data_IF_761618343297
#
_entry.id   IF_761618343297
#
_cell.length_a   1.000
_cell.length_b   1.000
_cell.length_c   1.000
_cell.angle_alpha   90.00
_cell.angle_beta   90.00
_cell.angle_gamma   90.00
#
_symmetry.space_group_name_H-M   'P 1'
#
loop_
_entity.id
_entity.type
_entity.pdbx_description
1 polymer ?
#
# COMPACT_ATOMS: atom_id res chain seq x y z
N UNK A 1 9.53 -27.31 19.05
CA UNK A 1 9.85 -27.11 17.65
C UNK A 1 8.49 -25.59 17.33
N UNK A 2 9.23 -24.45 17.52
CA UNK A 2 8.50 -23.14 16.90
C UNK A 2 8.28 -23.28 15.63
N UNK A 3 6.74 -23.42 15.08
CA UNK A 3 6.54 -23.36 13.97
C UNK A 3 6.35 -21.67 13.67
N UNK A 4 7.35 -21.24 12.29
CA UNK A 4 7.54 -20.39 12.14
C UNK A 4 6.31 -20.16 10.79
N UNK A 5 5.38 -19.98 11.29
CA UNK A 5 3.66 -19.83 10.67
C UNK A 5 4.00 -18.54 9.99
N UNK A 6 4.88 -18.36 8.53
CA UNK A 6 4.93 -17.32 7.74
C UNK A 6 3.25 -16.51 7.53
N UNK A 7 3.41 -15.52 8.36
CA UNK A 7 2.17 -14.45 8.31
C UNK A 7 1.17 -14.40 7.23
N UNK A 8 2.34 -14.38 6.27
CA UNK A 8 2.00 -13.76 4.93
C UNK A 8 1.74 -14.53 3.89
N UNK A 9 0.87 -15.77 3.33
CA UNK A 9 0.85 -16.82 2.70
C UNK A 9 0.90 -16.09 1.37
N UNK A 10 0.84 -15.19 0.94
CA UNK A 10 0.70 -14.70 -0.23
C UNK A 10 1.23 -12.84 -0.29
N UNK A 11 2.45 -12.10 -0.84
CA UNK A 11 2.67 -11.05 -0.94
C UNK A 11 1.86 -9.89 -1.48
N UNK A 12 1.68 -8.48 -1.37
CA UNK A 12 0.94 -7.78 -1.64
C UNK A 12 1.48 -7.98 -3.82
N UNK A 13 0.54 -7.83 -4.13
CA UNK A 13 0.93 -7.53 -5.35
C UNK A 13 1.60 -6.17 -6.18
N UNK A 14 2.47 -6.36 -7.01
CA UNK A 14 3.31 -5.14 -7.16
C UNK A 14 2.64 -3.47 -6.80
N UNK A 15 1.25 -3.28 -7.69
CA UNK A 15 0.66 -2.30 -7.54
C UNK A 15 0.07 -2.29 -6.32
N UNK A 16 -0.24 -2.49 -5.74
CA UNK A 16 -1.11 -1.88 -4.31
C UNK A 16 0.29 -1.96 -3.08
N UNK A 17 1.40 -2.76 -3.73
CA UNK A 17 2.71 -2.63 -2.98
C UNK A 17 3.55 -0.95 -3.28
N UNK A 18 3.41 -0.29 -4.55
CA UNK A 18 3.83 0.71 -4.97
C UNK A 18 2.94 1.87 -4.23
N UNK A 19 1.65 1.60 -4.56
CA UNK A 19 0.51 2.19 -3.57
C UNK A 19 0.89 2.39 -1.99
N UNK A 20 1.11 1.29 -1.15
CA UNK A 20 1.14 1.37 0.13
C UNK A 20 2.14 2.57 0.81
N UNK A 21 3.61 1.61 0.10
CA UNK A 21 4.69 2.80 0.15
C UNK A 21 4.84 3.98 -0.30
N UNK A 22 3.87 4.83 -1.26
CA UNK A 22 3.51 6.34 -1.78
C UNK A 22 2.73 6.30 -0.31
N UNK A 23 1.62 6.10 0.12
CA UNK A 23 0.60 6.56 1.80
C UNK A 23 1.67 6.66 2.74
N UNK A 24 2.71 5.52 3.20
CA UNK A 24 3.17 5.69 4.10
C UNK A 24 4.09 7.64 4.40
N UNK A 25 4.36 7.27 3.56
CA UNK A 25 5.29 9.06 3.18
C UNK A 25 4.13 9.77 2.96
N UNK A 26 3.25 10.01 2.14
CA UNK A 26 2.36 11.46 2.20
C UNK A 26 0.70 10.53 1.95
N UNK A 27 -0.50 11.76 2.37
CA UNK A 27 -1.20 11.77 1.89
C UNK A 27 -1.59 11.76 0.43
N UNK A 28 -1.85 10.89 -0.29
CA UNK A 28 -2.60 10.67 -1.93
C UNK A 28 -3.66 11.27 -2.73
N UNK A 29 -3.48 11.73 -3.57
CA UNK A 29 -4.87 12.16 -5.04
C UNK A 29 -5.15 10.90 -5.48
N UNK A 30 -6.52 10.70 -5.71
CA UNK A 30 -6.81 9.61 -6.21
C UNK A 30 -6.31 9.35 -7.35
N UNK A 31 -6.00 9.95 -8.29
CA UNK A 31 -5.25 10.14 -9.65
C UNK A 31 -3.94 9.89 -9.66
N UNK A 32 -3.24 10.58 -8.32
CA UNK A 32 -1.88 9.94 -7.74
C UNK A 32 -1.51 8.57 -8.02
N UNK A 33 -2.62 8.32 -6.74
CA UNK A 33 -3.08 6.75 -6.50
C UNK A 33 -3.41 5.99 -7.89
N UNK A 34 -4.02 6.44 -9.22
CA UNK A 34 -4.07 5.75 -10.56
C UNK A 34 -2.87 5.60 -10.94
N UNK A 35 -1.92 7.01 -11.10
CA UNK A 35 -0.41 6.98 -11.34
C UNK A 35 0.19 6.05 -11.10
N UNK A 36 0.39 6.09 -9.69
CA UNK A 36 1.52 4.84 -8.62
C UNK A 36 0.74 3.31 -8.86
N UNK A 37 -0.68 3.10 -9.35
CA UNK A 37 -1.38 1.62 -9.46
C UNK A 37 -0.82 1.40 -10.57
N UNK A 38 -0.35 2.21 -11.59
CA UNK A 38 -0.63 2.19 -12.94
C UNK A 38 -1.85 1.58 -13.47
N UNK A 39 -2.63 1.88 -13.04
CA UNK A 39 -4.60 1.64 -13.01
C UNK A 39 -5.30 2.43 -12.85
N UNK A 40 -6.29 2.78 -13.78
CA UNK A 40 -7.56 3.88 -13.64
C UNK A 40 -8.38 3.64 -12.70
N UNK A 41 -7.96 2.56 -11.60
CA UNK A 41 -8.86 1.89 -10.56
C UNK A 41 -8.40 1.97 -9.17
N UNK A 42 -7.74 2.78 -8.98
CA UNK A 42 -6.65 3.00 -7.54
C UNK A 42 -8.08 2.60 -6.10
N UNK A 43 -9.09 2.85 -6.22
CA UNK A 43 -9.93 2.06 -5.01
C UNK A 43 -10.15 0.69 -5.24
N UNK A 44 -9.63 -0.26 -6.20
CA UNK A 44 -9.54 -1.73 -6.03
C UNK A 44 -8.46 -2.00 -5.62
N UNK A 45 -7.37 -1.22 -5.25
CA UNK A 45 -5.91 -1.32 -4.62
C UNK A 45 -5.70 -1.03 -3.23
N UNK A 46 -6.22 0.04 -3.34
CA UNK A 46 -6.98 0.53 -1.92
C UNK A 46 -7.77 -0.49 -1.27
N UNK A 47 -8.73 -1.05 -1.62
CA UNK A 47 -9.35 -2.09 -0.90
C UNK A 47 -8.57 -3.47 -0.71
N UNK A 48 -7.93 -3.50 -1.56
CA UNK A 48 -6.91 -4.52 -1.59
C UNK A 48 -5.50 -4.37 -0.23
N UNK A 49 -5.58 -3.34 0.09
CA UNK A 49 -4.36 -2.99 0.98
C UNK A 49 -5.12 -3.13 2.57
N UNK A 50 -6.33 -2.59 2.35
CA UNK A 50 -7.38 -2.18 3.77
C UNK A 50 -7.71 -3.62 4.00
N UNK A 51 -7.84 -4.78 3.00
CA UNK A 51 -8.52 -6.27 3.36
C UNK A 51 -7.28 -7.24 3.72
N UNK A 52 -6.02 -7.06 3.22
CA UNK A 52 -4.73 -7.29 3.65
C UNK A 52 -3.99 -7.53 4.87
N UNK A 53 -4.27 -6.09 5.14
CA UNK A 53 -3.21 -5.37 5.92
C UNK A 53 -4.28 -5.07 7.05
N UNK A 54 -5.38 -5.54 7.02
CA UNK A 54 -6.25 -4.60 7.79
C UNK A 54 -6.23 -3.29 8.27
N UNK A 55 -5.96 -2.12 7.55
CA UNK A 55 -5.78 -0.98 7.09
C UNK A 55 -7.31 -0.11 6.50
N UNK A 56 -7.30 1.05 7.54
CA UNK A 56 -8.53 2.04 7.24
C UNK A 56 -7.94 2.76 6.40
N UNK A 57 -6.73 3.62 5.77
CA UNK A 57 -7.00 4.44 4.45
C UNK A 57 -7.95 5.30 4.78
N UNK A 58 -8.82 6.60 5.07
CA UNK A 58 -9.70 7.04 5.20
C UNK A 58 -9.72 8.19 3.87
N UNK A 59 -10.50 8.28 3.26
CA UNK A 59 -10.42 9.06 2.07
C UNK A 59 -11.39 10.72 2.26
N UNK A 60 -10.65 11.57 2.40
CA UNK A 60 -11.29 12.91 2.32
C UNK A 60 -11.67 13.59 0.99
N UNK A 61 -12.57 14.35 1.12
CA UNK A 61 -12.91 15.26 0.13
C UNK A 61 -12.21 16.78 -0.01
N UNK A 62 -11.15 16.91 -1.15
CA UNK A 62 -10.25 17.94 -1.05
C UNK A 62 -10.99 18.69 -1.80
N UNK A 63 -11.39 20.28 -1.50
CA UNK A 63 -12.06 21.15 -2.53
C UNK A 63 -11.06 21.81 -3.15
N UNK A 64 -11.54 22.09 -4.92
CA UNK A 64 -10.58 22.50 -5.69
C UNK A 64 -11.61 23.18 -6.38
N UNK A 65 -10.98 24.75 -7.37
CA UNK A 65 -11.25 25.40 -8.71
C UNK A 65 -11.07 24.10 -9.65
N UNK A 66 -11.63 24.29 -10.78
CA UNK A 66 -11.61 23.59 -11.97
C UNK A 66 -11.03 24.31 -12.84
N UNK A 67 -10.32 24.13 -14.24
CA UNK A 67 -9.88 24.80 -15.13
C UNK A 67 -10.92 26.06 -15.60
N UNK A 68 -12.10 25.54 -15.74
CA UNK A 68 -13.32 26.20 -16.30
C UNK A 68 -13.98 27.25 -14.88
N UNK A 69 -13.30 27.29 -13.77
CA UNK A 69 -13.51 27.90 -12.62
C UNK A 69 -14.97 27.55 -11.70
N UNK A 70 -14.96 26.80 -11.74
CA UNK A 70 -15.95 26.13 -11.14
C UNK A 70 -15.98 24.99 -9.80
N UNK A 71 -16.27 25.20 -8.40
CA UNK A 71 -16.05 24.41 -7.73
C UNK A 71 -16.28 23.13 -7.62
N UNK A 72 -15.48 22.16 -7.53
CA UNK A 72 -15.42 20.55 -7.67
C UNK A 72 -15.01 20.31 -6.38
N UNK A 73 -14.30 19.07 -6.17
CA UNK A 73 -13.61 18.05 -5.10
C UNK A 73 -13.08 16.28 -5.52
N UNK A 74 -11.86 16.41 -5.05
CA UNK A 74 -11.05 15.21 -5.49
C UNK A 74 -10.88 14.42 -4.25
N UNK A 75 -10.86 13.37 -4.32
CA UNK A 75 -10.44 12.15 -3.07
C UNK A 75 -9.13 12.44 -2.52
N UNK A 76 -8.78 12.45 -1.49
CA UNK A 76 -7.18 12.31 -1.03
C UNK A 76 -7.49 11.01 0.03
N UNK A 77 -6.62 10.20 -0.05
CA UNK A 77 -6.47 9.12 0.66
C UNK A 77 -5.53 9.40 1.56
N UNK A 78 -5.02 8.79 2.65
CA UNK A 78 -3.93 8.99 3.83
C UNK A 78 -3.80 7.57 4.58
N UNK A 79 -3.26 7.55 5.02
CA UNK A 79 -2.91 6.58 6.48
C UNK A 79 -2.64 7.49 7.31
N UNK A 80 -3.58 6.67 8.50
CA UNK A 80 -3.84 6.92 10.10
C UNK A 80 -2.07 6.35 10.33
N UNK A 81 -1.87 7.05 11.89
CA UNK A 81 -0.69 6.37 12.64
C UNK A 81 -0.43 4.92 12.93
N UNK A 82 -1.96 4.35 12.99
CA UNK A 82 -1.81 3.10 12.91
C UNK A 82 -1.98 2.42 11.57
N UNK A 83 -2.49 2.84 11.05
CA UNK A 83 -2.18 2.27 9.10
C UNK A 83 -0.52 2.52 9.03
N UNK A 84 0.01 3.39 8.99
CA UNK A 84 1.51 3.71 8.98
C UNK A 84 2.34 2.71 10.12
N UNK A 85 1.89 2.06 10.79
CA UNK A 85 2.41 1.24 11.71
C UNK A 85 2.48 -0.18 11.51
N UNK A 86 1.02 -0.44 11.09
CA UNK A 86 1.21 -1.53 10.30
C UNK A 86 1.90 -2.13 8.84
N UNK A 87 2.02 -1.06 8.23
CA UNK A 87 2.55 -0.82 7.09
C UNK A 87 4.00 -0.99 7.10
N UNK A 88 4.52 -0.43 8.32
CA UNK A 88 6.10 -0.67 8.69
C UNK A 88 6.06 -2.07 9.10
N UNK A 89 5.41 -2.64 9.67
CA UNK A 89 5.47 -4.15 10.53
C UNK A 89 5.85 -4.89 9.05
N UNK A 90 4.60 -4.58 7.99
CA UNK A 90 4.83 -5.51 6.95
C UNK A 90 6.02 -5.69 6.36
N UNK A 91 6.59 -4.47 5.51
CA UNK A 91 8.26 -3.74 5.21
C UNK A 91 9.32 -4.53 5.87
N UNK A 92 9.17 -4.94 7.06
CA UNK A 92 10.15 -5.71 8.18
C UNK A 92 10.23 -6.95 8.11
N UNK A 93 8.87 -7.47 7.87
CA UNK A 93 8.34 -8.53 7.62
C UNK A 93 9.11 -9.33 5.78
N UNK A 94 8.62 -8.31 5.26
CA UNK A 94 9.12 -8.57 3.98
C UNK A 94 10.45 -8.46 3.35
N UNK A 95 11.46 -7.51 4.20
CA UNK A 95 12.53 -7.54 4.50
C UNK A 95 13.83 -8.58 4.73
N UNK A 96 12.89 -8.99 6.04
CA UNK A 96 13.32 -10.27 6.77
C UNK A 96 13.18 -11.84 5.76
N UNK A 97 12.20 -11.53 5.01
CA UNK A 97 12.39 -12.97 4.09
C UNK A 97 13.28 -12.59 2.95
N UNK A 98 12.78 -12.08 2.43
CA UNK A 98 14.11 -11.38 0.90
C UNK A 98 15.32 -11.79 1.93
N UNK A 99 16.02 -11.36 2.88
CA UNK A 99 17.25 -11.51 3.27
C UNK A 99 17.47 -13.13 4.20
N UNK A 100 16.38 -13.58 4.15
CA UNK A 100 16.75 -15.10 4.31
C UNK A 100 16.60 -15.93 3.04
N UNK A 101 16.13 -15.63 2.35
CA UNK A 101 16.11 -16.01 1.02
C UNK A 101 17.19 -16.16 -0.12
N UNK A 102 18.03 -14.92 0.61
CA UNK A 102 19.93 -14.71 -0.27
C UNK A 102 20.65 -15.60 0.78
N UNK A 103 20.24 -15.56 1.79
CA UNK A 103 21.33 -16.43 2.44
C UNK A 103 20.68 -18.02 2.61
N UNK A 104 19.97 -18.63 1.76
CA UNK A 104 19.32 -20.00 1.82
C UNK A 104 20.68 -20.26 0.64
N UNK A 105 21.38 -21.43 0.70
CA UNK A 105 22.42 -21.71 -0.21
C UNK A 105 21.74 -21.99 -1.52
N UNK A 106 22.05 -21.20 -2.51
CA UNK A 106 21.54 -21.74 -3.70
C UNK A 106 21.59 -22.56 -4.25
N UNK A 107 20.45 -23.81 -4.42
CA UNK A 107 20.65 -25.06 -4.85
C UNK A 107 21.17 -25.33 -5.90
N UNK A 108 22.78 -26.77 -5.32
CA UNK A 108 23.42 -27.30 -7.10
C UNK A 108 22.45 -27.87 -7.48
N UNK A 109 22.12 -27.73 -8.93
CA UNK A 109 21.20 -28.25 -9.44
C UNK A 109 20.68 -27.37 -10.61
#
# INVERSE_FOLDING_TARGET
>A
MTKHTSRFKNPLCPRAFRLMLALLNAPRSREECDRLAPASNSPHYIGILKKRLNLELPCERVPFITRDGTKSWYGRYHATPADKAKMREYLANVKAANDAQEKAPKGRG
#
